data_IF_913940039146
#
_entry.id   IF_913940039146
#
_cell.length_a   1.000
_cell.length_b   1.000
_cell.length_c   1.000
_cell.angle_alpha   90.00
_cell.angle_beta   90.00
_cell.angle_gamma   90.00
#
_symmetry.space_group_name_H-M   'P 1'
#
loop_
_entity.id
_entity.type
_entity.pdbx_description
1 polymer ?
#
# COMPACT_ATOMS: atom_id res chain seq x y z
N UNK A 1 -4.14 0.75 15.00
CA UNK A 1 -3.78 2.02 16.33
C UNK A 1 -3.82 2.98 15.19
N UNK A 2 -3.68 4.17 15.64
CA UNK A 2 -3.48 5.65 14.71
C UNK A 2 -2.04 5.82 15.69
N UNK A 3 -1.01 6.11 15.40
CA UNK A 3 -0.20 5.92 16.17
C UNK A 3 -0.05 7.98 15.77
N UNK A 4 0.11 8.21 17.67
CA UNK A 4 -0.07 9.90 18.14
C UNK A 4 0.53 10.38 17.02
N UNK A 5 0.13 11.59 16.51
CA UNK A 5 0.53 12.30 15.99
C UNK A 5 0.82 12.33 13.87
N UNK A 6 0.09 11.37 13.76
CA UNK A 6 -0.45 11.07 11.94
C UNK A 6 -1.45 11.45 11.65
N UNK A 7 -2.11 11.94 11.11
CA UNK A 7 -3.61 12.19 10.11
C UNK A 7 -3.60 11.26 9.25
N UNK A 8 -4.20 10.16 9.17
CA UNK A 8 -3.86 9.20 7.73
C UNK A 8 -5.26 9.94 7.22
N UNK A 9 -5.45 9.81 5.92
CA UNK A 9 -6.12 10.22 5.00
C UNK A 9 -6.12 8.72 4.10
N UNK A 10 -7.68 8.57 3.72
CA UNK A 10 -7.99 7.60 2.75
C UNK A 10 -8.26 8.12 1.54
N UNK A 11 -7.86 7.78 0.86
CA UNK A 11 -7.98 8.29 -0.90
C UNK A 11 -8.29 7.08 -1.92
N UNK A 12 -9.57 6.77 -2.17
CA UNK A 12 -10.13 6.13 -3.36
C UNK A 12 -9.83 6.48 -4.85
N UNK A 13 -9.11 5.62 -5.34
CA UNK A 13 -8.74 6.09 -6.60
C UNK A 13 -8.81 5.44 -7.41
N UNK A 14 -9.35 5.67 -8.94
CA UNK A 14 -9.63 4.80 -9.91
C UNK A 14 -8.35 4.65 -11.28
N UNK A 15 -8.00 3.75 -10.82
CA UNK A 15 -7.17 3.47 -12.23
C UNK A 15 -7.62 2.94 -13.62
N UNK A 16 -8.54 3.08 -14.00
CA UNK A 16 -9.19 3.06 -15.21
C UNK A 16 -9.21 4.39 -15.57
N UNK A 17 -9.83 5.03 -15.00
CA UNK A 17 -10.24 6.82 -15.53
C UNK A 17 -9.04 8.17 -15.03
N UNK A 18 -8.38 7.15 -13.90
CA UNK A 18 -7.12 7.49 -14.18
C UNK A 18 -7.10 9.25 -12.97
N UNK A 19 -8.34 8.79 -12.08
CA UNK A 19 -9.12 9.94 -11.21
C UNK A 19 -9.43 9.48 -9.80
N UNK A 20 -9.27 10.61 -9.00
CA UNK A 20 -9.39 10.56 -7.25
C UNK A 20 -11.08 10.56 -7.43
N UNK A 21 -11.95 9.07 -6.80
CA UNK A 21 -12.90 9.59 -6.56
C UNK A 21 -13.48 9.83 -5.35
N UNK A 22 -13.15 9.61 -4.61
CA UNK A 22 -13.56 10.11 -3.37
C UNK A 22 -12.28 9.84 -1.95
N UNK A 23 -12.16 11.45 -1.08
CA UNK A 23 -10.94 11.27 0.13
C UNK A 23 -11.88 10.89 1.17
N UNK A 24 -11.03 10.32 2.19
CA UNK A 24 -11.94 10.28 3.54
C UNK A 24 -11.05 10.21 4.71
N UNK A 25 -11.12 11.30 5.70
CA UNK A 25 -9.96 11.09 6.69
C UNK A 25 -9.84 9.70 7.86
N UNK A 26 -9.13 9.58 8.03
CA UNK A 26 -8.68 8.04 8.92
C UNK A 26 -8.76 7.03 8.35
N UNK A 27 -8.18 6.16 9.14
CA UNK A 27 -8.26 4.12 8.59
C UNK A 27 -9.30 3.52 9.29
N UNK A 28 -10.52 3.78 9.40
CA UNK A 28 -11.47 3.28 9.85
C UNK A 28 -12.38 2.23 8.76
N UNK A 29 -13.05 1.19 8.88
CA UNK A 29 -13.67 0.57 8.03
C UNK A 29 -15.04 1.08 7.79
N UNK A 30 -15.67 2.40 8.28
CA UNK A 30 -16.63 3.63 8.01
C UNK A 30 -16.41 4.39 6.41
N UNK A 31 -15.44 3.74 6.20
CA UNK A 31 -14.48 4.80 4.66
C UNK A 31 -15.38 3.89 3.87
N UNK A 32 -15.55 2.75 3.73
CA UNK A 32 -16.34 2.38 2.59
C UNK A 32 -17.77 2.40 2.53
N UNK A 33 -18.30 2.59 3.39
CA UNK A 33 -19.87 3.19 3.68
C UNK A 33 -19.69 4.37 2.96
N UNK A 34 -18.97 5.52 2.91
CA UNK A 34 -18.74 6.88 2.72
C UNK A 34 -19.00 6.65 1.39
N UNK A 35 -17.58 5.92 0.53
CA UNK A 35 -17.12 5.45 -0.77
C UNK A 35 -18.60 4.85 -1.29
N UNK A 36 -19.37 4.18 -1.19
CA UNK A 36 -20.32 3.37 -0.91
C UNK A 36 -21.72 4.54 -1.68
N UNK A 37 -21.84 5.68 -0.84
CA UNK A 37 -22.79 6.70 -1.28
C UNK A 37 -22.56 7.56 -2.20
N UNK A 38 -21.06 7.74 -2.46
CA UNK A 38 -20.80 8.60 -3.40
C UNK A 38 -20.80 7.80 -5.36
N UNK A 39 -20.39 6.62 -5.18
CA UNK A 39 -20.42 5.95 -6.33
C UNK A 39 -21.99 5.65 -6.72
N UNK A 40 -21.87 5.68 -8.15
CA UNK A 40 -23.39 6.27 -8.40
C UNK A 40 -23.69 4.39 -8.87
N UNK A 41 -22.66 3.67 -8.86
CA UNK A 41 -22.76 2.08 -9.39
C UNK A 41 -21.86 0.99 -8.50
N UNK A 42 -22.00 1.10 -7.14
CA UNK A 42 -21.17 0.61 -6.44
C UNK A 42 -21.29 -1.08 -7.08
N UNK A 43 -22.02 -1.51 -7.25
CA UNK A 43 -21.81 -3.26 -7.79
C UNK A 43 -21.12 -3.39 -8.98
N UNK A 44 -21.07 -2.07 -9.51
CA UNK A 44 -20.09 -2.37 -10.77
C UNK A 44 -18.47 -2.32 -10.17
N UNK A 45 -18.07 -2.34 -8.98
CA UNK A 45 -16.95 -2.43 -8.16
C UNK A 45 -16.56 -3.49 -8.26
N UNK A 46 -15.67 -4.25 -8.76
CA UNK A 46 -15.54 -6.06 -9.35
C UNK A 46 -14.19 -6.58 -8.29
N UNK A 47 -13.04 -5.29 -8.90
CA UNK A 47 -11.69 -5.17 -8.00
C UNK A 47 -11.64 -4.07 -7.25
N UNK A 48 -11.07 -4.62 -6.05
CA UNK A 48 -10.03 -3.46 -5.23
C UNK A 48 -8.93 -3.72 -4.91
N UNK A 49 -7.82 -2.51 -5.45
CA UNK A 49 -6.45 -2.61 -4.26
C UNK A 49 -6.40 -1.92 -3.28
N UNK A 50 -5.46 -2.69 -2.37
CA UNK A 50 -5.47 -2.07 -0.90
C UNK A 50 -4.66 -2.78 -0.02
N UNK A 51 -4.60 -1.95 0.55
CA UNK A 51 -3.67 -2.61 2.16
C UNK A 51 -4.24 -3.84 2.84
N UNK A 52 -3.15 -4.75 3.25
CA UNK A 52 -3.65 -5.93 3.82
C UNK A 52 -4.37 -5.56 5.82
N UNK A 53 -4.77 -4.35 5.40
CA UNK A 53 -4.75 -4.04 7.01
C UNK A 53 -6.64 -4.76 7.17
N UNK A 54 -6.41 -4.98 8.55
CA UNK A 54 -8.01 -5.71 8.91
C UNK A 54 -9.31 -4.74 8.98
N UNK A 55 -8.78 -3.70 9.09
CA UNK A 55 -10.17 -2.51 8.68
C UNK A 55 -10.22 -2.46 7.38
N UNK A 56 -9.94 -2.68 6.51
CA UNK A 56 -9.86 -2.29 4.95
C UNK A 56 -10.88 -3.33 4.76
N UNK A 57 -10.22 -4.95 4.91
CA UNK A 57 -10.67 -6.18 4.80
C UNK A 57 -12.10 -6.16 4.97
N UNK A 58 -12.67 -6.09 6.70
CA UNK A 58 -13.94 -5.73 7.07
C UNK A 58 -14.57 -4.74 6.41
N UNK A 59 -14.02 -3.34 5.90
CA UNK A 59 -15.05 -2.43 5.61
C UNK A 59 -14.89 -2.85 3.85
N UNK A 60 -14.39 -3.08 3.22
CA UNK A 60 -15.08 -3.69 1.89
C UNK A 60 -15.87 -5.28 1.40
N UNK A 61 -15.56 -6.28 2.50
CA UNK A 61 -16.24 -7.24 2.68
C UNK A 61 -17.85 -7.12 3.27
N UNK A 62 -17.86 -5.83 4.24
CA UNK A 62 -19.56 -5.67 4.61
C UNK A 62 -20.03 -4.72 3.20
N UNK A 63 -19.14 -3.84 2.64
CA UNK A 63 -20.05 -2.47 2.18
C UNK A 63 -20.14 -3.64 0.43
N UNK A 64 -19.14 -3.92 0.04
CA UNK A 64 -19.26 -4.29 -1.52
C UNK A 64 -18.86 -6.26 -1.67
N UNK A 65 -19.82 -6.98 -0.96
CA UNK A 65 -19.56 -8.31 -0.64
C UNK A 65 -19.18 -8.91 -2.48
N UNK A 66 -19.59 -8.18 -3.29
CA UNK A 66 -19.67 -8.97 -4.14
C UNK A 66 -17.55 -8.27 -5.10
N UNK A 67 -17.42 -7.60 -3.90
CA UNK A 67 -15.48 -7.54 -4.78
C UNK A 67 -14.86 -8.41 -4.32
N UNK A 68 -13.81 -8.40 -5.37
CA UNK A 68 -12.35 -9.53 -4.75
C UNK A 68 -11.37 -8.09 -4.30
N UNK A 69 -10.63 -8.98 -2.83
CA UNK A 69 -9.71 -8.00 -2.30
C UNK A 69 -8.24 -8.31 -3.12
N UNK A 70 -7.94 -7.56 -4.11
CA UNK A 70 -6.13 -7.07 -4.33
C UNK A 70 -5.42 -7.00 -3.58
N UNK A 71 -4.45 -7.34 -3.04
CA UNK A 71 -3.70 -6.68 -1.96
C UNK A 71 -2.43 -5.76 -3.21
N UNK A 72 -2.21 -4.63 -2.83
CA UNK A 72 -0.96 -3.56 -3.03
C UNK A 72 -0.16 -4.88 -3.19
N UNK A 73 0.67 -4.67 -4.50
CA UNK A 73 2.13 -4.97 -4.65
C UNK A 73 3.20 -3.93 -3.68
N UNK A 74 2.97 -2.75 -3.30
CA UNK A 74 3.97 -2.12 -2.57
C UNK A 74 4.21 -2.63 -1.05
N UNK A 75 3.14 -3.06 -0.84
CA UNK A 75 2.74 -3.37 0.62
C UNK A 75 3.47 -5.01 0.73
N UNK A 76 2.78 -5.71 -0.34
CA UNK A 76 3.34 -6.81 -0.19
C UNK A 76 4.91 -7.19 -0.41
N UNK A 77 5.55 -6.24 -1.25
CA UNK A 77 7.16 -6.29 -1.28
C UNK A 77 7.49 -5.90 -0.01
N UNK A 78 7.20 -4.52 0.65
CA UNK A 78 7.70 -4.19 2.17
C UNK A 78 7.31 -5.10 3.02
N UNK A 79 6.33 -5.92 2.96
CA UNK A 79 6.01 -6.81 3.95
C UNK A 79 7.67 -7.84 3.98
N UNK A 80 7.28 -8.31 2.84
CA UNK A 80 8.43 -9.51 2.15
C UNK A 80 10.26 -8.39 2.77
N UNK A 81 10.27 -7.43 2.27
CA UNK A 81 11.66 -6.98 2.73
C UNK A 81 11.80 -6.91 4.59
N UNK A 82 10.44 -6.31 4.88
CA UNK A 82 10.77 -6.07 6.51
C UNK A 82 11.05 -7.75 7.32
N UNK A 83 10.35 -8.71 6.64
CA UNK A 83 10.82 -10.11 7.63
C UNK A 83 12.32 -10.28 7.10
N UNK A 84 12.76 -9.95 5.82
CA UNK A 84 14.39 -10.10 5.33
C UNK A 84 14.67 -10.24 6.46
N UNK A 85 14.73 -8.19 6.43
CA UNK A 85 15.90 -7.38 7.53
C UNK A 85 15.41 -8.12 8.54
N UNK A 86 14.47 -8.42 9.03
CA UNK A 86 14.37 -9.37 10.32
C UNK A 86 15.37 -10.21 10.75
N UNK A 87 15.03 -10.94 10.12
CA UNK A 87 16.24 -12.33 9.44
C UNK A 87 17.58 -11.85 9.50
N UNK A 88 17.99 -10.95 8.90
CA UNK A 88 19.63 -10.51 9.01
C UNK A 88 19.88 -10.24 10.22
N UNK A 89 18.75 -8.96 10.92
CA UNK A 89 19.50 -8.55 12.32
C UNK A 89 19.43 -9.88 13.07
N UNK A 90 18.98 -10.85 12.90
CA UNK A 90 19.00 -12.10 14.07
C UNK A 90 20.76 -12.36 14.01
N UNK A 91 20.87 -13.04 12.82
CA UNK A 91 21.63 -13.97 12.41
C UNK A 91 22.94 -12.47 12.46
N UNK A 92 23.08 -11.47 12.31
CA UNK A 92 24.24 -10.27 12.86
C UNK A 92 24.38 -10.21 14.54
N UNK A 93 23.50 -10.62 15.25
CA UNK A 93 23.70 -10.53 16.57
C UNK A 93 24.33 -12.11 17.07
N UNK A 94 24.42 -13.41 16.00
CA UNK A 94 24.85 -14.43 16.06
C UNK A 94 26.40 -14.31 15.62
N UNK A 95 26.47 -13.84 14.27
CA UNK A 95 27.47 -13.90 13.71
C UNK A 95 28.13 -12.60 13.78
N UNK A 96 29.29 -12.86 14.10
CA UNK A 96 30.80 -11.55 14.19
C UNK A 96 30.45 -10.66 12.56
N UNK A 97 30.89 -11.59 11.81
CA UNK A 97 31.48 -11.15 10.35
C UNK A 97 30.40 -10.54 9.80
N UNK A 98 29.09 -10.19 10.00
CA UNK A 98 28.11 -9.57 9.34
C UNK A 98 27.73 -8.24 10.05
N UNK A 99 28.34 -8.24 11.44
CA UNK A 99 28.35 -6.72 12.08
C UNK A 99 28.88 -5.55 10.97
N UNK A 100 28.08 -5.03 10.61
CA UNK A 100 27.95 -3.24 10.03
C UNK A 100 27.62 -3.93 8.41
N UNK A 101 26.52 -5.12 8.29
CA UNK A 101 25.56 -5.12 6.82
C UNK A 101 24.48 -4.12 7.30
N UNK A 102 24.14 -3.70 7.89
CA UNK A 102 23.09 -2.91 8.15
C UNK A 102 22.85 -1.86 7.05
N UNK A 103 23.90 -0.96 6.91
CA UNK A 103 24.15 0.00 5.80
C UNK A 103 24.40 -0.22 4.44
N UNK A 104 23.99 0.43 3.71
CA UNK A 104 24.27 -0.12 2.43
C UNK A 104 25.34 1.01 2.08
N UNK A 105 27.14 -0.26 1.51
CA UNK A 105 27.84 0.15 1.62
C UNK A 105 27.80 1.21 0.25
N UNK A 106 28.66 2.22 0.13
CA UNK A 106 29.16 2.99 -0.51
C UNK A 106 28.73 3.14 -2.26
N UNK A 107 29.30 2.03 -2.71
CA UNK A 107 29.09 1.38 -4.02
C UNK A 107 27.48 0.82 -4.19
N UNK A 108 26.79 0.47 -3.23
CA UNK A 108 25.48 -0.22 -3.25
C UNK A 108 24.52 1.41 -3.57
N UNK A 109 24.61 2.08 -2.08
CA UNK A 109 23.92 3.61 -2.77
C UNK A 109 24.22 4.20 -4.25
N UNK A 110 25.28 4.04 -4.49
CA UNK A 110 25.17 4.45 -6.07
C UNK A 110 25.13 4.01 -6.70
N UNK A 111 24.86 2.40 -6.96
CA UNK A 111 23.93 1.70 -7.75
C UNK A 111 22.77 1.75 -7.58
N UNK A 112 22.01 1.97 -6.69
CA UNK A 112 20.80 2.37 -6.16
C UNK A 112 20.70 3.87 -6.65
N UNK A 113 20.64 4.67 -6.77
CA UNK A 113 20.99 5.80 -7.61
C UNK A 113 20.63 5.67 -8.83
N UNK A 114 21.84 5.44 -9.51
CA UNK A 114 21.71 4.37 -10.91
C UNK A 114 20.12 3.88 -11.40
N UNK A 115 19.83 3.26 -10.47
CA UNK A 115 18.49 2.02 -10.34
C UNK A 115 17.44 3.13 -10.19
N UNK A 116 17.23 3.67 -9.65
CA UNK A 116 16.59 5.21 -9.48
C UNK A 116 15.71 5.67 -10.54
N UNK A 117 17.02 6.03 -11.32
CA UNK A 117 16.73 7.07 -12.52
C UNK A 117 16.51 5.64 -13.77
N UNK A 118 16.87 4.55 -13.81
CA UNK A 118 16.46 3.57 -14.88
C UNK A 118 14.75 3.60 -14.59
N UNK A 119 13.77 3.84 -15.09
CA UNK A 119 12.08 3.29 -14.74
C UNK A 119 12.41 1.76 -15.08
N UNK A 120 12.63 1.66 -13.94
CA UNK A 120 12.00 -0.16 -12.94
C UNK A 120 10.70 0.35 -13.91
N UNK A 121 10.33 -0.18 -14.69
CA UNK A 121 8.39 -0.78 -14.69
C UNK A 121 8.49 -1.57 -13.78
N UNK A 122 8.06 -0.98 -12.63
CA UNK A 122 7.38 -1.84 -11.97
C UNK A 122 6.50 -1.94 -12.72
N UNK A 123 6.00 -3.34 -12.64
CA UNK A 123 4.60 -4.36 -13.64
C UNK A 123 3.70 -3.10 -12.83
N UNK A 124 3.45 -2.71 -14.15
CA UNK A 124 2.19 -1.39 -13.89
C UNK A 124 1.13 -2.51 -13.52
N UNK A 125 0.70 -2.08 -11.80
CA UNK A 125 -0.25 -3.28 -11.32
C UNK A 125 -0.96 -4.12 -12.24
N UNK A 126 -1.33 -5.36 -12.22
CA UNK A 126 -2.32 -5.53 -13.01
C UNK A 126 -3.13 -5.15 -14.03
N UNK A 127 -3.19 -5.56 -15.31
CA UNK A 127 -3.53 -4.70 -16.62
C UNK A 127 -4.86 -4.79 -16.00
N UNK A 128 -5.33 -3.20 -16.64
CA UNK A 128 -6.06 -2.00 -15.88
C UNK A 128 -7.77 -3.05 -16.06
N UNK A 129 -8.01 -4.07 -17.10
CA UNK A 129 -8.83 -4.21 -17.24
C UNK A 129 -10.12 -4.66 -15.95
N UNK A 130 -9.34 -4.47 -15.26
CA UNK A 130 -10.14 -5.33 -13.71
C UNK A 130 -10.03 -4.58 -12.21
N UNK A 131 -9.19 -3.55 -12.45
CA UNK A 131 -9.32 -2.66 -11.11
C UNK A 131 -9.84 -1.68 -11.05
N UNK A 132 -11.18 -1.40 -10.31
CA UNK A 132 -11.58 -0.34 -10.30
C UNK A 132 -11.49 1.01 -8.83
N UNK A 133 -11.02 0.56 -7.99
CA UNK A 133 -10.88 1.34 -7.05
C UNK A 133 -9.52 1.10 -5.96
N UNK A 134 -8.44 1.59 -5.93
CA UNK A 134 -7.73 1.91 -4.74
C UNK A 134 -7.35 2.76 -3.64
N UNK A 135 -7.71 2.09 -2.48
CA UNK A 135 -7.80 2.13 -1.39
C UNK A 135 -5.90 2.51 -0.67
N UNK A 136 -5.83 3.86 -0.99
CA UNK A 136 -4.48 3.93 -0.04
C UNK A 136 -4.22 5.16 0.92
N UNK A 137 -3.86 4.91 2.15
CA UNK A 137 -3.55 5.77 3.25
C UNK A 137 -2.62 6.48 3.16
N UNK A 138 -2.76 7.71 2.68
CA UNK A 138 -1.47 8.76 3.08
C UNK A 138 -1.51 9.78 4.47
N UNK A 139 -0.16 9.83 4.73
CA UNK A 139 0.01 10.32 6.09
C UNK A 139 -0.22 11.96 5.74
N UNK A 140 -0.49 12.56 6.22
CA UNK A 140 -0.97 14.26 5.75
C UNK A 140 0.81 14.89 6.80
N UNK A 141 1.96 15.47 6.16
CA UNK A 141 2.36 16.19 6.74
C UNK A 141 1.73 17.36 6.94
N UNK A 142 2.08 17.87 8.22
CA UNK A 142 1.86 19.41 8.29
C UNK A 142 2.91 20.21 8.41
N UNK A 143 3.02 21.29 7.26
CA UNK A 143 3.72 22.23 7.33
C UNK A 143 3.80 23.14 8.22
#
# INVERSE_FOLDING_TARGET
AVMKGHNYETVFYDHKERRVIHTEMGKKNTVFRKLKKVLPEPEKVKNVSMDMTKWYILGLTKYFPGSQIVFDHFHVIKGMNDVVDRVRRMEQKENSLLKNTNTMTLREKKRFKTIKHLDLKTPKSIPPSHCNAEAVDHPKEHG
#
